data_IF_631364612650
#
_entry.id   IF_631364612650
#
_cell.length_a   1.000
_cell.length_b   1.000
_cell.length_c   1.000
_cell.angle_alpha   90.00
_cell.angle_beta   90.00
_cell.angle_gamma   90.00
#
_symmetry.space_group_name_H-M   'P 1'
#
loop_
_entity.id
_entity.type
_entity.pdbx_description
1 polymer ?
#
# COMPACT_ATOMS: atom_id res chain seq x y z
N UNK A 1 -8.07 32.31 11.81
CA UNK A 1 -9.11 32.42 11.15
C UNK A 1 -8.42 32.24 9.74
N UNK A 2 -7.96 33.28 9.09
CA UNK A 2 -7.70 33.04 7.37
C UNK A 2 -6.58 32.22 7.03
N UNK A 3 -5.81 31.31 7.60
CA UNK A 3 -4.58 30.38 7.49
C UNK A 3 -5.27 28.67 7.42
N UNK A 4 -6.40 28.84 8.45
CA UNK A 4 -7.15 27.31 8.96
C UNK A 4 -8.23 27.53 8.09
N UNK A 5 -8.96 28.51 7.30
CA UNK A 5 -10.26 28.13 6.45
C UNK A 5 -9.19 27.90 4.77
N UNK A 6 -8.00 28.44 4.83
CA UNK A 6 -7.72 28.17 3.84
C UNK A 6 -7.08 26.62 3.57
N UNK A 7 -6.60 26.01 4.63
CA UNK A 7 -6.13 24.65 5.15
C UNK A 7 -7.40 23.65 5.00
N UNK A 8 -8.88 24.45 5.60
CA UNK A 8 -9.61 22.98 5.18
C UNK A 8 -10.53 23.61 3.89
N UNK A 9 -10.34 24.11 3.15
CA UNK A 9 -10.56 24.28 1.83
C UNK A 9 -9.90 23.70 1.04
N UNK A 10 -8.90 23.61 1.05
CA UNK A 10 -7.46 22.62 0.59
C UNK A 10 -7.76 21.38 0.76
N UNK A 11 -8.06 21.06 1.79
CA UNK A 11 -8.66 19.66 1.97
C UNK A 11 -9.80 19.22 1.30
N UNK A 12 -10.45 19.77 1.75
CA UNK A 12 -11.82 19.70 0.46
C UNK A 12 -11.37 18.91 -0.72
N UNK A 13 -10.55 20.22 -1.28
CA UNK A 13 -10.16 19.74 -2.87
C UNK A 13 -9.08 18.33 -2.72
N UNK A 14 -8.67 17.91 -2.14
CA UNK A 14 -7.74 16.46 -1.24
C UNK A 14 -8.54 15.57 -1.45
N UNK A 15 -9.60 15.24 -1.27
CA UNK A 15 -10.88 14.47 -0.50
C UNK A 15 -11.32 14.15 -2.11
N UNK A 16 -11.55 14.74 -2.87
CA UNK A 16 -11.74 13.93 -4.35
C UNK A 16 -10.41 13.14 -5.33
N UNK A 17 -9.48 13.01 -4.88
CA UNK A 17 -8.11 12.68 -5.39
C UNK A 17 -8.19 11.37 -4.79
N UNK A 18 -7.82 9.70 -5.77
CA UNK A 18 -7.72 9.00 -5.50
C UNK A 18 -6.74 8.34 -4.39
N UNK A 19 -6.86 7.51 -3.13
CA UNK A 19 -6.90 7.82 -2.22
C UNK A 19 -4.86 6.96 -1.69
N UNK A 20 -4.47 6.80 -2.73
CA UNK A 20 -3.08 6.88 -2.53
C UNK A 20 -2.57 8.06 -3.02
N UNK A 21 -2.86 8.83 -3.79
CA UNK A 21 -2.15 10.29 -3.97
C UNK A 21 -2.69 11.36 -2.96
N UNK A 22 -3.85 10.96 -2.24
CA UNK A 22 -4.49 12.01 -1.72
C UNK A 22 -3.48 11.95 -0.21
N UNK A 23 -3.43 10.51 0.39
CA UNK A 23 -2.18 10.29 1.41
C UNK A 23 -0.98 11.15 1.08
N UNK A 24 -0.60 10.62 -0.13
CA UNK A 24 1.14 11.33 -0.66
C UNK A 24 0.86 12.66 -0.02
N UNK A 25 -0.08 13.53 -0.99
CA UNK A 25 -0.19 15.25 -0.82
C UNK A 25 -0.33 15.86 0.47
N UNK A 26 -1.61 14.74 1.59
CA UNK A 26 -1.26 15.24 3.16
C UNK A 26 -0.16 15.00 4.14
N UNK A 27 1.11 13.78 3.35
CA UNK A 27 2.24 13.71 3.51
C UNK A 27 2.87 15.18 3.85
N UNK A 28 2.68 15.19 2.51
CA UNK A 28 3.62 16.28 1.68
C UNK A 28 3.16 18.03 2.33
N UNK A 29 2.25 18.15 3.13
CA UNK A 29 1.58 19.16 4.10
C UNK A 29 2.21 19.30 5.48
N UNK A 30 2.21 17.89 5.85
CA UNK A 30 2.52 17.63 7.03
C UNK A 30 4.18 18.28 7.25
N UNK A 31 4.87 17.58 5.92
CA UNK A 31 6.66 18.15 5.92
C UNK A 31 6.37 19.39 5.95
N UNK A 32 5.55 20.78 5.30
CA UNK A 32 5.85 21.93 5.31
C UNK A 32 5.73 22.56 6.74
N UNK A 33 6.49 22.19 7.53
CA UNK A 33 6.73 22.69 8.83
C UNK A 33 8.42 23.63 8.84
N UNK A 34 8.04 24.95 8.92
CA UNK A 34 9.92 26.01 9.79
C UNK A 34 10.10 26.05 10.39
N UNK A 35 11.24 26.00 10.54
CA UNK A 35 11.65 26.35 11.73
C UNK A 35 12.22 27.84 11.93
N UNK A 36 12.04 28.69 12.38
CA UNK A 36 12.76 30.36 12.48
C UNK A 36 13.67 30.40 13.69
N UNK A 37 14.90 30.19 13.60
CA UNK A 37 15.81 30.37 14.50
C UNK A 37 15.72 31.69 14.99
N UNK A 38 15.69 32.64 15.07
CA UNK A 38 15.00 33.63 15.95
C UNK A 38 13.73 33.37 16.92
N UNK A 39 13.32 32.45 16.57
CA UNK A 39 12.04 31.82 17.83
C UNK A 39 12.38 31.11 18.47
N UNK A 40 12.53 31.21 19.79
CA UNK A 40 13.07 30.45 21.11
C UNK A 40 12.66 29.03 21.15
N UNK A 41 13.16 27.79 20.50
CA UNK A 41 12.53 26.53 20.50
C UNK A 41 11.33 26.38 21.62
N UNK A 42 11.60 26.68 22.53
CA UNK A 42 9.98 26.62 23.93
C UNK A 42 8.94 27.30 23.62
N UNK A 43 9.13 27.75 22.52
CA UNK A 43 8.01 28.33 22.17
C UNK A 43 7.56 27.07 21.55
N UNK A 44 7.76 26.72 20.39
CA UNK A 44 7.60 25.44 19.52
C UNK A 44 7.18 24.23 20.26
N UNK A 45 8.28 24.03 21.14
CA UNK A 45 7.19 23.01 22.14
C UNK A 45 5.96 22.71 22.95
N UNK A 46 5.61 24.21 23.00
CA UNK A 46 4.15 24.80 23.89
C UNK A 46 2.99 24.60 22.44
N UNK A 47 3.46 25.30 21.07
CA UNK A 47 2.90 24.96 19.91
C UNK A 47 2.12 23.52 19.55
N UNK A 48 3.63 22.58 19.74
CA UNK A 48 3.52 21.11 19.45
C UNK A 48 2.55 20.30 20.61
N UNK A 49 2.14 20.89 21.83
CA UNK A 49 1.65 20.31 22.56
C UNK A 49 -0.43 20.50 21.78
N UNK A 50 -0.18 21.72 21.39
CA UNK A 50 -1.40 22.10 21.49
C UNK A 50 -1.98 21.78 19.90
N UNK A 51 -0.73 20.67 18.77
CA UNK A 51 -0.94 20.66 17.73
C UNK A 51 -1.46 19.17 17.99
N UNK A 52 -1.19 18.71 19.05
CA UNK A 52 -1.36 17.41 19.68
C UNK A 52 -3.21 16.96 20.08
N UNK A 53 -3.11 18.32 20.85
CA UNK A 53 -4.51 18.41 21.24
C UNK A 53 -5.98 18.82 20.17
N UNK A 54 -4.96 19.40 19.30
CA UNK A 54 -6.20 19.73 18.26
C UNK A 54 -5.99 18.50 17.35
N UNK A 55 -5.36 17.46 16.95
CA UNK A 55 -5.41 17.12 16.29
C UNK A 55 -6.09 15.53 16.73
N UNK A 56 -6.49 15.47 18.19
CA UNK A 56 -7.52 14.23 18.80
C UNK A 56 -9.16 15.12 18.90
N UNK A 57 -9.11 16.35 18.79
CA UNK A 57 -10.31 17.03 18.39
C UNK A 57 -10.61 16.62 17.22
N UNK A 58 -9.72 16.56 15.90
CA UNK A 58 -10.10 16.12 14.44
C UNK A 58 -10.65 15.20 14.44
N UNK A 59 -9.80 13.85 15.08
CA UNK A 59 -10.36 12.75 14.94
C UNK A 59 -11.41 12.04 15.94
N UNK A 60 -11.54 12.66 16.83
CA UNK A 60 -12.90 12.79 17.27
C UNK A 60 -14.28 13.22 16.55
N UNK A 61 -14.08 14.23 15.86
CA UNK A 61 -15.04 15.39 14.60
C UNK A 61 -14.56 14.10 13.64
N UNK A 62 -14.26 13.00 13.55
CA UNK A 62 -14.21 12.13 12.35
C UNK A 62 -13.33 13.05 10.96
N UNK A 63 -13.07 13.98 11.31
CA UNK A 63 -11.80 14.37 10.53
C UNK A 63 -10.58 14.38 10.28
N UNK A 64 -10.32 13.29 9.53
CA UNK A 64 -9.00 12.24 9.75
C UNK A 64 -7.55 13.11 9.00
N UNK A 65 -8.13 13.62 7.74
CA UNK A 65 -7.27 14.79 6.94
C UNK A 65 -6.62 15.41 7.49
N UNK A 66 -7.71 15.86 8.63
CA UNK A 66 -6.67 17.61 9.39
C UNK A 66 -6.19 16.71 10.26
N UNK A 67 -6.06 15.62 10.97
CA UNK A 67 -5.68 15.33 12.82
C UNK A 67 -4.57 14.79 11.73
N UNK A 68 -4.44 13.77 10.78
CA UNK A 68 -2.95 13.14 9.87
C UNK A 68 -2.35 14.72 9.48
N UNK A 69 -2.61 15.66 9.02
CA UNK A 69 -1.82 16.91 8.85
C UNK A 69 -1.28 17.32 10.17
N UNK A 70 -2.17 17.37 10.97
CA UNK A 70 -1.31 17.74 12.63
C UNK A 70 -0.11 17.14 13.14
N UNK A 71 -0.44 15.50 13.10
CA UNK A 71 0.22 14.99 13.53
C UNK A 71 1.43 14.87 13.13
N UNK A 72 1.30 14.80 11.51
CA UNK A 72 2.40 14.71 10.33
C UNK A 72 3.47 16.27 10.87
N UNK A 73 3.03 17.28 10.75
CA UNK A 73 3.68 18.48 11.33
C UNK A 73 4.53 18.20 12.73
N UNK A 74 3.44 17.43 13.53
CA UNK A 74 4.09 17.88 15.00
C UNK A 74 5.32 16.44 15.01
N UNK A 75 5.10 15.53 14.20
CA UNK A 75 6.37 14.64 14.09
C UNK A 75 7.05 14.80 13.50
N UNK A 76 7.68 15.70 12.27
CA UNK A 76 8.33 16.45 11.64
C UNK A 76 9.03 17.21 12.08
N UNK A 77 8.25 18.12 13.09
CA UNK A 77 9.17 19.30 13.54
C UNK A 77 9.49 19.17 14.37
N UNK A 78 9.44 17.78 15.16
CA UNK A 78 10.06 17.43 16.55
C UNK A 78 10.89 16.43 16.23
N UNK A 79 10.75 15.32 15.35
CA UNK A 79 11.74 14.51 15.08
C UNK A 79 12.85 14.76 14.08
N UNK A 80 13.06 16.17 13.37
CA UNK A 80 14.01 16.67 12.55
C UNK A 80 14.00 17.70 12.23
N UNK A 81 13.20 19.26 12.54
CA UNK A 81 13.21 20.87 12.26
C UNK A 81 13.87 20.75 13.12
N UNK A 82 13.54 21.35 14.55
CA UNK A 82 13.47 21.53 15.69
C UNK A 82 15.25 21.00 16.09
N UNK A 83 15.45 19.72 15.98
CA UNK A 83 16.87 19.55 16.13
C UNK A 83 18.15 20.19 15.91
N UNK A 84 17.86 21.12 14.97
CA UNK A 84 18.82 21.62 13.80
C UNK A 84 18.83 23.32 14.44
N UNK A 85 17.96 23.61 15.38
CA UNK A 85 17.90 24.94 16.01
C UNK A 85 19.29 25.30 16.38
N UNK A 86 19.76 26.08 16.50
CA UNK A 86 21.11 26.71 17.53
C UNK A 86 21.02 26.92 18.41
N UNK A 87 19.61 27.35 19.20
CA UNK A 87 18.94 26.99 20.88
C UNK A 87 18.49 26.05 21.14
N UNK A 88 18.58 24.39 20.46
CA UNK A 88 17.59 23.18 21.00
C UNK A 88 18.18 22.86 21.95
N UNK A 89 19.91 22.68 22.12
CA UNK A 89 20.54 22.04 23.45
C UNK A 89 19.79 22.84 25.00
N UNK A 90 19.44 24.36 24.98
CA UNK A 90 18.95 25.44 25.97
C UNK A 90 17.75 24.42 25.99
N UNK A 91 17.07 23.92 25.29
CA UNK A 91 15.63 23.72 25.82
C UNK A 91 16.00 22.67 27.14
N UNK A 92 14.84 22.69 28.57
CA UNK A 92 15.43 21.34 29.50
C UNK A 92 14.53 20.20 29.25
N UNK A 93 15.67 19.78 29.64
CA UNK A 93 14.86 18.22 29.44
C UNK A 93 13.82 17.67 29.53
N UNK A 94 12.68 18.47 31.06
CA UNK A 94 11.88 18.15 31.74
C UNK A 94 10.41 18.54 29.74
N UNK A 95 10.74 19.33 29.33
CA UNK A 95 9.96 19.99 28.38
C UNK A 95 9.87 18.94 27.46
N UNK A 96 11.82 18.22 27.05
CA UNK A 96 11.39 17.32 25.58
C UNK A 96 11.40 16.14 26.59
N UNK A 97 11.41 15.41 27.66
CA UNK A 97 10.48 14.22 28.12
C UNK A 97 8.70 14.20 28.10
N UNK A 98 8.27 15.36 28.00
CA UNK A 98 7.10 15.46 27.69
C UNK A 98 6.47 15.25 26.28
N UNK A 99 7.51 15.52 25.46
CA UNK A 99 7.37 15.75 24.08
C UNK A 99 7.26 14.76 23.34
N UNK A 100 8.12 13.79 23.92
CA UNK A 100 8.82 12.62 23.80
C UNK A 100 7.81 11.42 24.30
N UNK A 101 7.26 11.58 25.65
CA UNK A 101 6.08 10.87 25.60
C UNK A 101 4.65 10.42 24.77
N UNK A 102 4.30 12.23 24.12
CA UNK A 102 3.47 12.33 23.03
C UNK A 102 3.71 11.98 21.72
N UNK A 103 5.27 11.75 21.15
CA UNK A 103 5.63 11.44 20.34
C UNK A 103 5.49 9.88 20.57
N UNK A 104 5.52 9.27 21.24
CA UNK A 104 5.52 7.84 21.58
C UNK A 104 3.98 7.43 21.83
N UNK A 105 3.23 8.32 22.19
CA UNK A 105 1.89 7.83 21.88
C UNK A 105 0.85 7.91 20.76
N UNK A 106 1.93 8.55 19.85
CA UNK A 106 1.19 8.89 18.85
C UNK A 106 1.27 8.05 17.82
N UNK A 107 3.07 7.47 18.07
CA UNK A 107 3.72 6.27 17.22
C UNK A 107 3.08 4.88 17.88
N UNK A 108 2.63 4.70 18.73
CA UNK A 108 2.01 3.76 19.21
C UNK A 108 0.55 3.16 18.80
N UNK A 109 -0.60 4.67 18.72
CA UNK A 109 -1.79 4.79 18.33
C UNK A 109 -1.95 4.36 16.75
N UNK A 110 -0.70 4.70 15.97
CA UNK A 110 -0.67 4.56 14.66
C UNK A 110 -0.44 3.40 14.04
N UNK A 111 0.76 2.73 15.11
CA UNK A 111 1.25 1.05 14.73
C UNK A 111 0.16 0.26 14.89
N UNK A 112 -0.52 0.37 15.96
CA UNK A 112 -1.98 -0.52 16.59
C UNK A 112 -2.90 -0.25 15.26
N UNK A 113 -3.15 0.56 14.57
CA UNK A 113 -4.44 1.27 13.59
C UNK A 113 -3.77 0.14 12.41
N UNK A 114 -2.55 0.40 12.02
CA UNK A 114 -1.96 -0.09 10.99
C UNK A 114 -2.08 -1.84 11.48
N UNK A 115 -1.77 -2.73 12.53
CA UNK A 115 -2.01 -3.94 12.67
C UNK A 115 -3.35 -4.65 12.57
N UNK A 116 -4.68 -3.75 12.64
CA UNK A 116 -5.75 -3.82 12.64
C UNK A 116 -6.51 -3.54 11.37
N UNK A 117 -5.86 -2.79 10.65
CA UNK A 117 -5.81 -3.07 9.34
C UNK A 117 -4.96 -4.21 8.33
N UNK A 118 -3.79 -4.08 8.78
CA UNK A 118 -3.25 -5.77 8.42
C UNK A 118 -4.14 -6.89 8.32
N UNK A 119 -4.61 -7.15 10.06
CA UNK A 119 -5.33 -8.48 10.16
C UNK A 119 -6.72 -8.09 9.53
N UNK A 120 -7.20 -7.62 9.33
CA UNK A 120 -8.75 -7.00 8.43
C UNK A 120 -8.36 -7.67 6.74
N UNK A 121 -7.09 -7.30 6.03
CA UNK A 121 -7.08 -7.38 5.10
C UNK A 121 -6.32 -8.88 4.84
N UNK A 122 -5.97 -9.93 5.78
CA UNK A 122 -5.48 -10.94 6.19
C UNK A 122 -6.87 -11.84 6.15
N UNK A 123 -7.30 -11.61 6.72
CA UNK A 123 -8.64 -12.16 6.95
C UNK A 123 -9.71 -12.43 5.98
N UNK A 124 -9.77 -11.45 5.27
CA UNK A 124 -10.12 -11.28 3.86
C UNK A 124 -9.78 -11.77 3.15
N UNK A 125 -8.38 -11.74 2.71
CA UNK A 125 -7.75 -12.71 2.12
C UNK A 125 -7.92 -14.67 2.21
N UNK A 126 -8.10 -14.67 3.53
CA UNK A 126 -8.03 -15.81 4.04
C UNK A 126 -9.51 -16.72 3.68
N UNK A 127 -10.48 -15.95 3.50
CA UNK A 127 -11.90 -16.05 3.54
C UNK A 127 -11.97 -16.14 1.58
N UNK A 128 -11.40 -15.36 0.48
CA UNK A 128 -11.28 -15.52 -0.67
C UNK A 128 -11.01 -16.63 -0.85
N UNK A 129 -10.22 -17.10 -0.17
CA UNK A 129 -9.07 -18.48 -0.80
C UNK A 129 -10.15 -19.87 -0.08
N UNK A 130 -10.45 -19.50 0.96
CA UNK A 130 -11.48 -20.57 1.23
C UNK A 130 -12.78 -20.92 0.29
N UNK A 131 -13.15 -19.68 0.34
CA UNK A 131 -14.30 -19.84 -1.28
C UNK A 131 -14.05 -20.33 -2.71
N UNK A 132 -12.87 -20.30 -3.20
CA UNK A 132 -12.10 -20.21 -4.47
C UNK A 132 -11.88 -22.19 -3.92
N UNK A 133 -11.35 -22.27 -2.63
CA UNK A 133 -11.39 -24.31 -2.79
C UNK A 133 -12.90 -24.60 -2.44
N UNK A 134 -13.90 -24.09 -2.10
CA UNK A 134 -15.22 -24.55 -1.50
C UNK A 134 -15.41 -24.73 -3.35
N UNK A 135 -15.05 -23.52 -4.19
CA UNK A 135 -16.04 -23.82 -5.67
C UNK A 135 -15.02 -24.71 -6.36
N UNK A 136 -13.96 -25.04 -5.64
CA UNK A 136 -12.98 -26.18 -6.83
C UNK A 136 -13.76 -27.34 -6.52
N UNK A 137 -14.05 -28.02 -5.08
CA UNK A 137 -14.33 -29.21 -4.87
C UNK A 137 -15.87 -28.84 -4.84
N UNK A 138 -16.95 -28.07 -5.48
CA UNK A 138 -18.07 -28.40 -6.25
C UNK A 138 -18.06 -28.47 -7.35
N UNK A 139 -17.15 -28.43 -8.05
CA UNK A 139 -16.88 -29.33 -9.51
C UNK A 139 -16.96 -30.35 -9.43
N UNK A 140 -17.77 -30.79 -10.16
CA UNK A 140 -18.03 -32.46 -10.05
C UNK A 140 -16.58 -33.06 -10.26
N UNK A 141 -15.57 -33.86 -9.74
CA UNK A 141 -14.77 -34.41 -10.31
C UNK A 141 -14.80 -35.43 -11.75
N UNK A 142 -14.45 -35.24 -12.71
CA UNK A 142 -14.57 -35.76 -13.66
C UNK A 142 -14.15 -36.95 -13.59
N UNK A 143 -14.34 -38.17 -12.58
CA UNK A 143 -13.87 -39.50 -12.33
C UNK A 143 -15.10 -40.21 -13.21
N UNK A 144 -15.00 -40.36 -14.20
CA UNK A 144 -15.30 -41.07 -15.52
C UNK A 144 -13.68 -41.60 -15.96
N UNK A 145 -12.98 -42.12 -15.35
CA UNK A 145 -11.60 -43.05 -16.13
C UNK A 145 -11.96 -43.95 -17.03
N UNK A 146 -13.36 -44.39 -16.77
CA UNK A 146 -13.56 -45.82 -17.53
C UNK A 146 -14.72 -45.80 -19.02
N UNK A 147 -14.45 -44.95 -19.51
CA UNK A 147 -15.66 -44.98 -21.05
C UNK A 147 -14.75 -44.42 -22.00
N UNK A 148 -13.44 -44.53 -22.29
CA UNK A 148 -12.84 -44.75 -23.87
C UNK A 148 -11.68 -45.93 -23.81
N UNK A 149 -12.39 -47.11 -23.65
CA UNK A 149 -12.02 -48.22 -24.20
C UNK A 149 -12.29 -47.85 -25.71
N UNK A 150 -11.42 -47.29 -26.30
CA UNK A 150 -11.25 -47.77 -27.79
C UNK A 150 -11.14 -49.23 -28.33
N UNK A 151 -11.67 -49.63 -28.71
CA UNK A 151 -11.29 -51.07 -29.31
C UNK A 151 -10.76 -50.46 -30.82
N UNK A 152 -9.71 -50.64 -30.88
CA UNK A 152 -8.61 -50.44 -32.05
C UNK A 152 -9.37 -51.55 -33.29
N UNK A 153 -10.02 -51.13 -34.00
CA UNK A 153 -11.24 -51.96 -35.16
C UNK A 153 -10.72 -50.97 -36.14
N UNK A 154 -9.46 -50.87 -36.59
CA UNK A 154 -9.11 -50.73 -38.29
C UNK A 154 -8.47 -52.02 -39.17
N UNK A 155 -9.48 -51.84 -40.08
CA UNK A 155 -9.07 -52.77 -41.32
C UNK A 155 -7.63 -52.40 -41.50
N UNK A 156 -7.06 -53.56 -42.06
CA UNK A 156 -5.87 -53.70 -42.54
C UNK A 156 -5.74 -52.74 -43.91
N UNK A 157 -5.60 -51.54 -44.09
CA UNK A 157 -5.24 -50.61 -45.28
C UNK A 157 -4.15 -51.12 -46.32
N UNK A 158 -4.16 -52.21 -47.18
CA UNK A 158 -3.01 -52.98 -48.28
C UNK A 158 -3.49 -52.06 -49.55
N UNK A 159 -4.54 -51.50 -49.67
CA UNK A 159 -4.64 -51.14 -50.95
C UNK A 159 -5.41 -49.32 -51.51
N UNK A 160 -4.94 -48.76 -50.34
CA UNK A 160 -5.16 -47.48 -50.39
C UNK A 160 -4.09 -46.56 -51.05
N UNK A 161 -4.63 -46.56 -52.53
CA UNK A 161 -3.58 -45.29 -53.59
C UNK A 161 -4.21 -43.73 -52.95
N UNK A 162 -3.26 -43.38 -52.15
CA UNK A 162 -3.19 -42.37 -51.46
C UNK A 162 -2.88 -40.83 -53.09
N UNK A 163 -3.35 -39.76 -53.04
CA UNK A 163 -3.24 -39.19 -54.51
C UNK A 163 -2.28 -37.88 -54.64
N UNK A 164 -0.78 -38.73 -53.78
CA UNK A 164 0.43 -37.95 -53.71
C UNK A 164 1.48 -37.99 -54.85
N UNK A 165 1.34 -39.27 -55.51
CA UNK A 165 2.26 -39.52 -56.54
C UNK A 165 2.38 -38.75 -57.81
N UNK A 166 2.29 -37.51 -57.89
CA UNK A 166 1.94 -36.56 -59.26
C UNK A 166 2.70 -35.46 -58.71
N UNK A 167 3.07 -35.24 -57.38
CA UNK A 167 3.89 -33.45 -56.58
C UNK A 167 5.17 -33.87 -56.70
N UNK A 168 5.70 -33.31 -58.18
CA UNK A 168 7.40 -33.62 -58.09
C UNK A 168 8.24 -32.16 -56.79
N UNK A 169 7.33 -31.80 -56.07
CA UNK A 169 7.80 -30.77 -55.18
C UNK A 169 6.79 -30.35 -54.24
N UNK A 170 7.81 -30.52 -53.36
CA UNK A 170 7.07 -30.32 -51.60
C UNK A 170 6.81 -29.19 -51.17
N UNK A 171 5.49 -28.52 -51.01
CA UNK A 171 5.11 -27.66 -50.90
C UNK A 171 5.71 -26.95 -48.85
N UNK A 172 6.40 -26.32 -49.25
CA UNK A 172 7.48 -25.76 -47.76
C UNK A 172 6.52 -24.99 -47.41
N UNK A 173 5.96 -25.50 -46.01
CA UNK A 173 5.08 -24.70 -45.08
C UNK A 173 5.87 -23.71 -44.78
N UNK A 174 4.81 -22.82 -44.62
CA UNK A 174 5.33 -21.23 -44.49
C UNK A 174 5.94 -21.28 -43.16
N UNK A 175 7.26 -20.41 -42.95
CA UNK A 175 7.78 -20.14 -41.31
C UNK A 175 6.50 -19.47 -40.19
N UNK A 176 5.77 -20.56 -39.76
CA UNK A 176 4.77 -20.26 -38.47
C UNK A 176 6.07 -19.92 -37.47
N UNK A 177 6.57 -19.04 -36.82
CA UNK A 177 6.88 -18.06 -35.51
C UNK A 177 5.69 -18.61 -34.68
N UNK A 178 5.89 -19.90 -34.07
CA UNK A 178 5.00 -20.07 -33.20
C UNK A 178 5.64 -19.66 -31.64
N UNK A 179 4.87 -18.08 -31.41
CA UNK A 179 5.28 -18.07 -30.19
C UNK A 179 4.89 -18.35 -28.97
N UNK A 180 5.29 -19.35 -28.35
CA UNK A 180 4.02 -19.53 -27.16
C UNK A 180 3.41 -18.79 -26.07
N UNK A 181 2.18 -18.79 -26.46
CA UNK A 181 1.18 -17.72 -25.11
C UNK A 181 1.58 -18.17 -23.99
N UNK A 182 2.47 -17.33 -23.08
CA UNK A 182 2.71 -17.47 -21.82
C UNK A 182 1.82 -17.99 -20.94
N UNK A 183 1.44 -18.59 -19.66
CA UNK A 183 0.79 -19.22 -18.79
C UNK A 183 0.13 -18.04 -18.21
N UNK A 184 -1.32 -18.02 -18.33
CA UNK A 184 -1.79 -17.07 -16.99
C UNK A 184 -1.35 -17.31 -15.80
N UNK A 185 -0.36 -16.64 -15.40
CA UNK A 185 -0.02 -16.65 -14.02
C UNK A 185 -0.72 -15.79 -13.08
N UNK A 186 -1.63 -16.36 -12.25
CA UNK A 186 -2.49 -14.65 -11.65
C UNK A 186 -1.39 -14.20 -10.84
N UNK A 187 -1.57 -12.86 -10.70
CA UNK A 187 -0.46 -11.67 -10.66
C UNK A 187 0.02 -11.96 -9.05
N UNK A 188 0.90 -12.73 -9.27
CA UNK A 188 1.86 -13.16 -8.04
C UNK A 188 2.08 -11.79 -7.25
N UNK A 189 1.37 -11.32 -6.05
CA UNK A 189 1.97 -10.44 -5.09
C UNK A 189 2.95 -9.02 -5.09
N UNK A 190 3.16 -8.46 -6.08
CA UNK A 190 4.06 -7.61 -6.39
C UNK A 190 3.05 -6.04 -6.63
N UNK A 191 1.89 -6.56 -7.31
CA UNK A 191 1.03 -5.00 -6.96
C UNK A 191 0.34 -4.39 -6.10
N UNK A 192 0.23 -5.23 -5.14
CA UNK A 192 0.25 -4.83 -3.25
C UNK A 192 1.40 -3.92 -2.38
N UNK A 193 2.28 -4.06 -3.54
CA UNK A 193 3.81 -3.66 -2.56
C UNK A 193 3.89 -1.66 -2.80
N UNK A 194 2.89 -1.28 -4.01
CA UNK A 194 3.29 0.06 -4.00
C UNK A 194 2.74 0.94 -3.31
N UNK A 195 1.53 0.27 -2.57
CA UNK A 195 0.74 1.12 -1.85
C UNK A 195 1.20 0.82 -0.06
N UNK A 196 2.20 -0.28 -0.01
CA UNK A 196 2.68 -0.02 1.33
C UNK A 196 4.31 0.88 1.13
N UNK A 197 5.10 0.98 0.21
CA UNK A 197 5.63 1.79 -0.40
C UNK A 197 5.53 3.26 0.63
N UNK A 198 4.85 4.03 0.52
CA UNK A 198 4.23 5.20 0.94
C UNK A 198 4.17 4.96 2.78
N UNK A 199 3.52 4.09 3.16
CA UNK A 199 3.32 3.42 4.50
C UNK A 199 4.59 3.26 5.02
N UNK A 200 6.02 2.68 4.31
CA UNK A 200 7.17 1.78 4.33
C UNK A 200 7.95 3.52 4.17
N UNK A 201 7.76 4.62 3.60
CA UNK A 201 8.74 5.45 3.79
C UNK A 201 7.69 6.33 5.60
N UNK A 202 6.98 6.66 5.39
CA UNK A 202 6.32 6.74 7.17
C UNK A 202 7.02 6.00 8.01
N UNK A 203 7.07 5.00 7.81
CA UNK A 203 7.41 3.71 8.48
C UNK A 203 8.78 3.65 9.44
N UNK A 204 9.76 3.73 8.17
CA UNK A 204 11.08 4.82 8.03
C UNK A 204 11.21 5.55 8.83
N UNK A 205 10.34 6.60 8.58
CA UNK A 205 10.77 7.86 9.72
C UNK A 205 10.68 7.49 11.14
N UNK A 206 9.41 6.22 11.11
CA UNK A 206 9.30 5.75 12.55
C UNK A 206 10.02 4.44 13.24
N UNK A 207 10.85 4.08 12.32
CA UNK A 207 11.71 3.10 12.70
C UNK A 207 13.35 3.66 13.18
N UNK A 208 13.39 4.83 12.79
CA UNK A 208 14.76 5.50 12.81
C UNK A 208 14.94 6.22 14.44
N UNK A 209 14.05 5.92 15.41
CA UNK A 209 14.20 6.45 16.57
C UNK A 209 14.62 5.80 17.37
N UNK A 210 15.39 4.32 16.91
CA UNK A 210 16.50 3.54 18.06
C UNK A 210 17.93 3.61 17.41
N UNK A 211 18.62 5.17 17.75
CA UNK A 211 20.05 4.66 18.13
C UNK A 211 20.11 5.98 18.85
#
# INVERSE_FOLDING_TARGET
>A
MQSEEKTNRRVTELAALEPAVRVKQLATFGAMVEVDTNVPPRRYYRSGLEMVRMANVYLAEGSLENAYILYMKFMTLFLEKIRKHPDYANVPAQVKTVNQVKLKEAQRKAAEEERKKQEQDDAKLAQRLQADEDRRDQTPSLKRTDEWVVSPSAPGVADVLYPDDFAAETPRAPSHHYEPTPPLIPPTHLHMRRLHEISLTVLMMFHIGHL
#
